data_IF_203519462942
#
_entry.id   IF_203519462942
#
_cell.length_a   1.000
_cell.length_b   1.000
_cell.length_c   1.000
_cell.angle_alpha   90.00
_cell.angle_beta   90.00
_cell.angle_gamma   90.00
#
_symmetry.space_group_name_H-M   'P 1'
#
loop_
_entity.id
_entity.type
_entity.pdbx_description
1 polymer ?
#
# COMPACT_ATOMS: atom_id res chain seq x y z
N UNK A 1 -3.65 -7.13 34.43
CA UNK A 1 -2.25 -6.73 33.93
C UNK A 1 -1.57 -7.57 33.36
N UNK A 2 -1.26 -6.86 32.13
CA UNK A 2 -0.87 -5.63 31.43
C UNK A 2 -1.77 -6.10 30.41
N UNK A 3 -2.04 -4.58 29.53
CA UNK A 3 -2.31 -4.24 28.15
C UNK A 3 -0.94 -3.40 27.22
N UNK A 4 -0.67 -2.88 26.13
CA UNK A 4 -1.45 -2.61 25.75
C UNK A 4 -1.20 -3.06 23.65
N UNK A 5 -1.78 -2.85 23.00
CA UNK A 5 -1.26 -1.69 21.66
C UNK A 5 -2.82 -1.62 20.83
N UNK A 6 -3.28 -0.27 21.31
CA UNK A 6 -4.12 0.45 20.38
C UNK A 6 -3.34 0.95 18.99
N UNK A 7 -3.83 0.47 18.11
CA UNK A 7 -3.52 0.90 16.94
C UNK A 7 -4.18 1.98 16.58
N UNK A 8 -4.26 3.02 16.73
CA UNK A 8 -4.43 4.40 16.35
C UNK A 8 -5.02 5.09 14.88
N UNK A 9 -5.45 4.72 14.39
CA UNK A 9 -5.72 5.28 13.24
C UNK A 9 -6.99 6.89 13.42
N UNK A 10 -6.06 8.01 13.68
CA UNK A 10 -6.84 9.04 13.33
C UNK A 10 -6.35 9.62 12.32
N UNK A 11 -7.83 9.38 11.14
CA UNK A 11 -7.88 10.49 10.25
C UNK A 11 -9.00 11.85 11.05
N UNK A 12 -8.56 13.09 10.75
CA UNK A 12 -9.17 14.32 11.39
C UNK A 12 -10.25 14.84 12.25
N UNK A 13 -11.17 15.45 12.95
CA UNK A 13 -12.18 15.70 13.50
C UNK A 13 -12.40 17.14 12.65
N UNK A 14 -13.57 17.25 12.38
CA UNK A 14 -13.77 18.98 11.15
C UNK A 14 -15.19 19.18 12.09
N UNK A 15 -15.08 20.42 12.12
CA UNK A 15 -16.41 21.37 12.28
C UNK A 15 -16.50 22.46 11.56
N UNK A 16 -17.53 22.57 10.86
CA UNK A 16 -17.93 24.34 9.72
C UNK A 16 -18.73 24.82 10.88
N UNK A 17 -18.35 26.01 10.39
CA UNK A 17 -19.31 27.26 11.24
C UNK A 17 -19.24 28.05 9.46
N UNK A 18 -20.75 28.18 9.66
CA UNK A 18 -21.46 28.27 8.26
C UNK A 18 -20.98 29.97 7.77
N UNK A 19 -21.38 29.87 6.40
CA UNK A 19 -21.92 31.77 6.25
C UNK A 19 -20.67 32.76 6.33
N UNK A 20 -20.96 34.03 5.92
CA UNK A 20 -19.49 35.00 5.42
C UNK A 20 -19.03 35.47 6.64
N UNK A 21 -18.52 34.62 7.47
CA UNK A 21 -17.11 35.20 8.07
C UNK A 21 -16.38 34.42 8.28
N UNK A 22 -14.79 34.47 7.60
CA UNK A 22 -13.48 33.87 7.33
C UNK A 22 -13.34 32.88 8.71
N UNK A 23 -13.88 32.24 9.73
CA UNK A 23 -13.47 31.48 10.69
C UNK A 23 -12.56 30.57 10.27
N UNK A 24 -11.12 31.38 9.67
CA UNK A 24 -9.60 30.24 9.47
C UNK A 24 -10.10 28.78 9.49
N UNK A 25 -9.31 28.31 8.40
CA UNK A 25 -9.03 27.24 8.16
C UNK A 25 -7.27 26.85 9.33
N UNK A 26 -7.33 27.44 10.35
CA UNK A 26 -6.20 27.45 10.98
C UNK A 26 -6.63 25.68 11.91
N UNK A 27 -6.12 25.01 11.02
CA UNK A 27 -4.68 23.54 11.56
C UNK A 27 -5.39 23.13 12.60
N UNK A 28 -6.30 22.85 13.14
CA UNK A 28 -6.08 21.59 14.52
C UNK A 28 -4.74 20.82 14.38
N UNK A 29 -2.94 21.40 14.16
CA UNK A 29 -2.32 20.63 13.88
C UNK A 29 -1.84 20.17 15.20
N UNK A 30 -2.22 20.86 15.83
CA UNK A 30 -1.87 20.95 17.64
C UNK A 30 -2.82 19.70 17.89
N UNK A 31 -3.62 18.60 17.38
CA UNK A 31 -4.57 17.79 18.07
C UNK A 31 -4.40 16.45 17.01
N UNK A 32 -3.61 17.29 15.84
CA UNK A 32 -3.70 16.30 14.72
C UNK A 32 -1.99 15.01 15.42
N UNK A 33 -2.37 13.73 15.34
CA UNK A 33 -1.48 12.77 15.35
C UNK A 33 0.00 13.15 14.82
N UNK A 34 0.85 12.73 15.69
CA UNK A 34 2.05 13.25 15.26
C UNK A 34 2.48 12.22 13.78
N UNK A 35 2.11 11.17 13.52
CA UNK A 35 2.46 9.99 12.59
C UNK A 35 1.49 11.30 11.33
N UNK A 36 0.58 11.90 11.34
CA UNK A 36 0.10 12.37 10.07
C UNK A 36 0.63 14.30 9.90
N UNK A 37 1.31 15.03 10.94
CA UNK A 37 1.72 16.13 11.26
C UNK A 37 2.71 16.69 9.52
N UNK A 38 2.32 17.46 8.68
CA UNK A 38 3.24 17.47 7.74
C UNK A 38 2.79 16.58 6.84
N UNK A 39 1.98 15.43 6.35
CA UNK A 39 1.43 14.97 5.09
C UNK A 39 0.50 15.34 5.10
N UNK A 40 -0.27 15.85 5.37
CA UNK A 40 -1.74 15.92 5.52
C UNK A 40 -2.29 17.18 4.76
N UNK A 41 -3.35 17.40 3.71
CA UNK A 41 -3.38 18.69 3.10
C UNK A 41 -4.88 18.68 2.93
N UNK A 42 -5.91 19.32 3.36
CA UNK A 42 -7.16 19.58 3.02
C UNK A 42 -8.00 20.64 1.86
N UNK A 43 -8.65 20.23 0.89
CA UNK A 43 -9.13 21.17 -0.03
C UNK A 43 -10.24 21.79 0.45
N UNK A 44 -9.83 22.93 0.91
CA UNK A 44 -11.00 23.86 1.50
C UNK A 44 -11.26 24.75 0.18
N UNK A 45 -11.38 24.75 -0.88
CA UNK A 45 -12.22 25.33 -1.90
C UNK A 45 -13.31 24.37 -2.33
N UNK A 46 -12.88 23.19 -2.02
CA UNK A 46 -13.87 21.97 -2.70
C UNK A 46 -15.04 21.52 -1.71
N UNK A 47 -14.85 22.53 -0.18
CA UNK A 47 -15.79 22.23 0.68
C UNK A 47 -17.16 23.61 0.51
N UNK A 48 -17.43 23.95 -0.19
CA UNK A 48 -18.10 25.33 -0.76
C UNK A 48 -19.07 24.41 -1.39
N UNK A 49 -18.47 23.71 -2.57
CA UNK A 49 -19.85 22.91 -3.08
C UNK A 49 -19.91 21.14 -2.64
N UNK A 50 -19.69 21.16 -1.73
CA UNK A 50 -19.97 20.01 -0.80
C UNK A 50 -19.21 18.45 -1.00
N UNK A 51 -18.00 18.68 -1.13
CA UNK A 51 -16.82 18.03 -1.19
C UNK A 51 -15.83 18.07 -0.25
N UNK A 52 -15.96 16.93 0.33
CA UNK A 52 -14.53 17.00 2.17
C UNK A 52 -13.65 15.97 1.02
N UNK A 53 -12.23 16.80 0.89
CA UNK A 53 -10.90 15.80 -0.13
C UNK A 53 -9.99 16.12 0.76
N UNK A 54 -8.93 14.58 1.18
CA UNK A 54 -7.89 15.17 1.67
C UNK A 54 -6.05 14.19 0.98
N UNK A 55 -5.73 14.70 0.84
CA UNK A 55 -4.64 14.95 0.34
C UNK A 55 -3.50 14.04 1.80
N UNK A 56 -2.89 12.80 1.37
CA UNK A 56 -2.20 12.67 2.26
C UNK A 56 -0.85 12.01 1.45
N UNK A 57 0.58 12.66 2.02
CA UNK A 57 1.67 12.81 1.50
C UNK A 57 2.81 11.94 2.16
N UNK A 58 3.87 11.30 1.54
CA UNK A 58 4.54 10.10 1.59
C UNK A 58 3.83 9.19 2.69
N UNK A 59 3.04 8.28 1.60
CA UNK A 59 2.15 7.18 2.09
C UNK A 59 3.10 6.57 2.50
N UNK A 60 3.13 5.63 3.85
CA UNK A 60 3.85 4.28 4.53
C UNK A 60 2.75 3.13 4.51
N UNK A 61 3.16 2.01 4.62
CA UNK A 61 2.71 0.72 4.96
C UNK A 61 1.71 0.85 6.04
N UNK A 62 1.83 1.70 7.14
CA UNK A 62 0.76 2.01 8.31
C UNK A 62 0.08 3.05 8.46
N UNK A 63 -0.29 3.22 7.54
CA UNK A 63 -1.91 4.14 6.99
C UNK A 63 -2.29 3.28 6.88
N UNK A 64 -2.04 1.89 5.68
CA UNK A 64 -2.85 1.37 5.08
C UNK A 64 -3.69 0.90 6.75
N UNK A 65 -5.52 0.85 6.69
CA UNK A 65 -6.33 0.94 7.95
C UNK A 65 -7.59 1.40 7.60
N UNK A 66 -8.61 1.11 8.57
CA UNK A 66 -9.92 1.99 8.49
C UNK A 66 -9.08 3.47 8.71
N UNK A 67 -10.01 4.06 8.23
CA UNK A 67 -10.10 6.13 8.49
C UNK A 67 -11.37 6.31 7.95
N UNK A 68 -11.86 7.34 9.10
CA UNK A 68 -13.18 7.72 9.01
C UNK A 68 -12.81 9.45 8.78
N UNK A 69 -13.95 9.84 7.98
CA UNK A 69 -14.24 10.88 7.43
C UNK A 69 -15.79 11.67 8.20
N UNK A 70 -15.43 12.69 9.36
CA UNK A 70 -16.14 13.69 9.62
C UNK A 70 -16.00 14.90 9.03
N UNK A 71 -17.66 15.07 8.90
CA UNK A 71 -17.92 16.46 8.29
C UNK A 71 -19.08 16.72 9.37
N UNK A 72 -19.06 18.02 10.06
CA UNK A 72 -19.86 18.66 10.90
C UNK A 72 -20.41 19.98 10.03
N UNK A 73 -21.48 20.42 10.27
CA UNK A 73 -21.85 21.80 10.31
C UNK A 73 -22.93 22.33 11.07
N UNK A 74 -23.51 23.80 10.34
CA UNK A 74 -24.77 23.91 11.29
C UNK A 74 -26.03 23.21 11.30
N UNK A 75 -26.16 22.43 10.29
CA UNK A 75 -27.58 21.55 10.20
C UNK A 75 -27.30 19.98 10.40
N UNK A 76 -26.02 19.60 10.88
CA UNK A 76 -25.54 18.34 11.81
C UNK A 76 -23.95 17.58 11.27
N UNK A 77 -23.83 16.92 11.64
CA UNK A 77 -22.65 15.55 11.52
C UNK A 77 -22.93 14.66 10.63
N UNK A 78 -22.09 14.71 9.64
CA UNK A 78 -22.02 13.32 8.80
C UNK A 78 -20.62 12.60 9.40
N UNK A 79 -20.69 11.23 9.01
CA UNK A 79 -19.87 10.56 8.99
C UNK A 79 -19.69 9.30 8.49
N UNK A 80 -18.41 8.67 8.03
CA UNK A 80 -18.53 8.15 6.75
C UNK A 80 -16.73 7.22 7.11
N UNK A 81 -16.81 5.70 7.19
CA UNK A 81 -16.34 4.87 7.39
C UNK A 81 -15.55 4.11 6.26
N UNK A 82 -14.24 4.59 5.73
CA UNK A 82 -13.43 4.10 4.59
C UNK A 82 -11.99 2.95 4.80
N UNK A 83 -12.11 2.69 3.51
CA UNK A 83 -10.53 1.69 3.88
C UNK A 83 -9.69 2.35 2.97
N UNK A 84 -8.25 2.90 4.08
CA UNK A 84 -7.25 3.15 3.39
C UNK A 84 -6.48 2.13 2.52
N UNK A 85 -6.09 1.62 1.29
CA UNK A 85 -5.47 0.24 1.12
C UNK A 85 -3.72 1.26 0.29
N UNK A 86 -2.98 0.27 0.30
CA UNK A 86 -1.93 0.68 0.37
C UNK A 86 -1.24 0.14 -0.78
N UNK A 87 -0.55 0.40 -1.53
CA UNK A 87 0.17 0.08 -2.36
C UNK A 87 1.56 0.48 -2.84
N UNK A 88 2.71 -0.46 -3.39
CA UNK A 88 3.81 0.08 -3.70
C UNK A 88 3.99 -0.66 -4.72
N UNK A 89 5.01 -0.24 -5.88
CA UNK A 89 5.05 -0.78 -7.54
C UNK A 89 6.31 -2.20 -7.08
N UNK A 90 6.04 -3.08 -7.55
CA UNK A 90 7.46 -4.02 -7.71
C UNK A 90 8.59 -3.06 -8.81
N UNK A 91 9.64 -3.62 -8.06
CA UNK A 91 10.84 -3.28 -8.89
C UNK A 91 10.74 -4.18 -10.16
N UNK A 92 11.03 -3.71 -11.36
CA UNK A 92 11.36 -4.39 -12.48
C UNK A 92 11.94 -5.68 -12.43
N UNK A 93 11.00 -7.17 -12.56
CA UNK A 93 11.97 -8.70 -12.64
C UNK A 93 13.22 -8.46 -12.86
N UNK A 94 13.99 -8.55 -12.36
CA UNK A 94 15.42 -9.88 -13.08
C UNK A 94 15.41 -11.32 -12.89
N UNK A 95 15.60 -11.13 -14.27
CA UNK A 95 15.80 -12.90 -14.76
C UNK A 95 17.45 -13.31 -15.01
N UNK A 96 17.74 -14.41 -14.39
CA UNK A 96 18.87 -14.65 -14.46
C UNK A 96 18.92 -16.53 -14.74
N UNK A 97 20.33 -16.54 -15.61
CA UNK A 97 19.57 -18.48 -16.31
C UNK A 97 21.78 -18.52 -16.02
N UNK A 98 20.75 -19.92 -15.17
CA UNK A 98 22.37 -20.45 -15.12
C UNK A 98 22.11 -22.03 -15.70
N UNK A 99 23.30 -22.00 -16.56
CA UNK A 99 23.12 -23.59 -17.29
C UNK A 99 24.65 -24.58 -16.76
N UNK A 100 23.99 -25.67 -16.70
CA UNK A 100 24.85 -27.11 -16.86
C UNK A 100 24.67 -27.69 -17.59
N UNK A 101 25.71 -28.80 -17.94
CA UNK A 101 25.99 -29.88 -18.82
C UNK A 101 24.67 -30.41 -19.08
N UNK A 102 23.45 -30.84 -18.12
CA UNK A 102 22.03 -31.46 -18.01
C UNK A 102 21.20 -30.60 -17.97
N UNK A 103 20.98 -29.32 -16.98
CA UNK A 103 19.90 -28.44 -16.86
C UNK A 103 20.51 -27.11 -16.85
N UNK A 104 19.27 -26.54 -16.98
CA UNK A 104 19.28 -24.57 -16.30
C UNK A 104 18.67 -24.42 -15.84
N UNK A 105 18.51 -23.36 -14.90
CA UNK A 105 17.87 -23.12 -13.95
C UNK A 105 17.39 -21.52 -14.32
N UNK A 106 16.48 -20.83 -13.99
CA UNK A 106 16.06 -19.57 -14.22
C UNK A 106 15.39 -19.13 -13.15
N UNK A 107 15.91 -17.97 -12.69
CA UNK A 107 15.45 -17.37 -11.54
C UNK A 107 15.14 -15.74 -12.09
N UNK A 108 13.87 -15.67 -11.28
CA UNK A 108 13.10 -13.90 -10.89
C UNK A 108 13.59 -13.83 -9.59
N UNK A 109 13.73 -12.44 -9.72
CA UNK A 109 13.99 -11.85 -8.57
C UNK A 109 13.28 -10.11 -8.57
N UNK A 110 12.02 -9.73 -8.03
CA UNK A 110 11.58 -8.66 -7.38
C UNK A 110 11.67 -8.04 -6.55
N UNK A 111 11.32 -7.23 -6.34
CA UNK A 111 11.50 -6.28 -5.09
C UNK A 111 10.79 -4.87 -4.69
N UNK A 112 10.63 -5.03 -3.43
CA UNK A 112 10.30 -3.31 -2.85
C UNK A 112 8.60 -3.23 -3.02
N UNK A 113 8.01 -4.45 -3.76
CA UNK A 113 6.37 -3.93 -3.92
C UNK A 113 5.98 -4.17 -2.15
N UNK A 114 4.31 -3.80 -3.14
CA UNK A 114 3.18 -4.06 -1.99
C UNK A 114 2.05 -3.89 -2.50
N UNK A 115 0.80 -4.65 -2.60
CA UNK A 115 1.01 -5.50 -1.37
C UNK A 115 0.92 -6.81 -1.76
N UNK A 116 0.71 -8.23 -1.23
CA UNK A 116 0.85 -9.38 -1.45
C UNK A 116 1.08 -9.88 -2.55
N UNK A 117 2.36 -10.02 -3.57
CA UNK A 117 2.69 -10.26 -5.07
C UNK A 117 1.62 -11.88 -5.35
N UNK A 118 1.18 -12.24 -6.43
CA UNK A 118 1.11 -13.72 -7.31
C UNK A 118 2.05 -13.54 -8.21
N UNK A 119 2.77 -15.32 -7.81
CA UNK A 119 4.32 -15.76 -8.78
C UNK A 119 3.18 -16.43 -9.69
N UNK A 120 3.65 -16.39 -10.74
CA UNK A 120 2.96 -17.57 -11.56
C UNK A 120 4.31 -17.46 -13.06
N UNK A 121 4.45 -18.89 -13.63
CA UNK A 121 5.24 -19.46 -14.34
C UNK A 121 4.20 -19.93 -15.52
N UNK A 122 4.72 -19.27 -16.89
CA UNK A 122 4.28 -20.26 -17.89
C UNK A 122 4.57 -20.87 -18.95
N UNK A 123 4.58 -21.54 -19.99
CA UNK A 123 5.21 -22.25 -21.07
C UNK A 123 5.15 -21.11 -22.24
N UNK A 124 5.88 -21.60 -23.23
CA UNK A 124 5.52 -20.60 -24.25
C UNK A 124 3.99 -20.87 -25.12
N UNK A 125 3.11 -21.83 -24.94
CA UNK A 125 1.51 -22.00 -25.44
C UNK A 125 1.03 -21.20 -23.94
N UNK A 126 1.49 -20.83 -23.01
CA UNK A 126 0.45 -20.30 -22.35
C UNK A 126 0.22 -21.12 -20.87
N UNK A 127 0.33 -22.35 -20.89
CA UNK A 127 -0.16 -23.42 -20.15
C UNK A 127 0.78 -22.93 -18.38
N UNK A 128 -0.04 -23.19 -17.37
CA UNK A 128 0.61 -22.74 -15.50
C UNK A 128 1.26 -23.92 -15.38
N UNK A 129 2.44 -23.60 -15.59
CA UNK A 129 3.96 -24.40 -14.59
C UNK A 129 4.63 -24.58 -13.65
N UNK A 130 3.80 -23.52 -12.85
CA UNK A 130 3.59 -22.87 -11.45
C UNK A 130 4.17 -24.28 -10.35
N UNK A 131 3.76 -25.12 -10.45
CA UNK A 131 3.77 -26.13 -9.72
C UNK A 131 5.07 -26.94 -9.79
N UNK A 132 6.01 -26.52 -10.95
CA UNK A 132 7.35 -27.13 -10.87
C UNK A 132 8.51 -26.09 -10.41
N UNK A 133 8.14 -24.84 -10.30
CA UNK A 133 8.48 -23.48 -9.62
C UNK A 133 9.29 -24.03 -8.14
N UNK A 134 10.37 -23.67 -7.73
CA UNK A 134 10.64 -23.26 -6.46
C UNK A 134 10.26 -21.68 -5.77
N UNK A 135 9.50 -20.81 -5.49
CA UNK A 135 8.77 -20.15 -5.13
C UNK A 135 9.02 -19.52 -3.73
N UNK A 136 9.78 -18.28 -3.44
CA UNK A 136 10.02 -17.74 -1.74
C UNK A 136 9.64 -16.20 -1.68
N UNK A 137 8.44 -15.63 -1.09
CA UNK A 137 8.01 -14.88 -0.81
C UNK A 137 8.03 -14.18 0.77
N UNK A 138 9.14 -13.50 0.53
CA UNK A 138 9.40 -12.74 2.03
C UNK A 138 9.39 -11.13 2.13
N UNK A 139 9.20 -10.95 3.46
CA UNK A 139 9.28 -9.25 3.88
C UNK A 139 10.39 -8.85 3.97
N UNK A 140 11.01 -7.49 3.53
CA UNK A 140 12.22 -6.46 3.64
C UNK A 140 12.17 -6.11 5.23
N UNK A 141 12.93 -5.30 5.54
CA UNK A 141 13.01 -4.12 7.10
C UNK A 141 11.31 -3.17 7.10
N UNK A 142 11.21 -3.19 5.77
CA UNK A 142 10.08 -2.10 5.77
C UNK A 142 8.75 -2.35 5.69
N UNK A 143 8.80 -4.19 5.54
CA UNK A 143 7.38 -4.63 5.18
C UNK A 143 6.97 -4.98 3.87
N UNK A 144 7.84 -4.31 3.13
CA UNK A 144 7.39 -4.51 1.58
C UNK A 144 8.01 -6.21 0.70
N UNK A 145 7.07 -6.75 0.18
CA UNK A 145 7.21 -7.97 -0.67
C UNK A 145 8.72 -8.00 -1.30
N UNK A 146 9.37 -9.40 -1.18
CA UNK A 146 10.74 -9.70 -1.80
C UNK A 146 10.59 -11.37 -1.81
N UNK A 147 10.66 -11.32 -3.64
CA UNK A 147 10.31 -12.37 -4.52
C UNK A 147 10.95 -12.84 -4.76
N UNK A 148 11.49 -14.29 -4.54
CA UNK A 148 12.39 -15.09 -5.68
C UNK A 148 11.65 -16.33 -5.78
N UNK A 149 11.78 -16.45 -7.11
CA UNK A 149 11.18 -17.71 -7.66
C UNK A 149 11.94 -18.45 -8.98
N UNK A 150 12.29 -19.77 -8.57
CA UNK A 150 13.14 -20.66 -10.02
C UNK A 150 12.76 -21.62 -10.58
N UNK A 151 12.89 -21.68 -11.30
CA UNK A 151 12.23 -22.87 -12.68
C UNK A 151 13.72 -23.31 -12.98
N UNK A 152 13.83 -24.83 -12.55
CA UNK A 152 14.95 -25.92 -12.83
C UNK A 152 14.49 -26.68 -14.28
N UNK A 153 14.40 -26.74 -15.28
CA UNK A 153 14.76 -27.66 -16.40
C UNK A 153 15.63 -28.56 -16.63
N UNK A 154 15.77 -29.61 -16.97
CA UNK A 154 16.65 -30.88 -16.71
C UNK A 154 16.51 -30.96 -18.90
N UNK A 155 17.97 -30.64 -19.40
CA UNK A 155 18.22 -30.80 -20.61
C UNK A 155 19.16 -31.91 -20.51
N UNK A 156 18.51 -33.18 -21.44
CA UNK A 156 19.44 -34.46 -21.69
C UNK A 156 19.86 -34.12 -22.96
N UNK A 157 21.39 -34.26 -22.83
CA UNK A 157 22.24 -34.11 -24.03
C UNK A 157 22.41 -35.38 -24.44
N UNK A 158 21.64 -36.04 -25.58
CA UNK A 158 21.95 -37.33 -26.40
C UNK A 158 22.87 -36.89 -27.36
N UNK A 159 24.01 -37.60 -27.33
CA UNK A 159 25.09 -37.60 -28.13
C UNK A 159 25.04 -38.73 -29.20
#
# INVERSE_FOLDING_TARGET
>A
KPEPQQRDCQLAVWRVRGGPQLLHGRHQLERQSVVYKGRTHLFEDQLTVGKASLRLSGVQLSDQGPCTCDVTDEQGSTQEKLQLLVAAPFKEPQLSVQSSCDSFIITLHSSQGFSQPDVCWTDSIGGDIFNQSHSHIGLDSRGRYDVHSSMENAVRCLL
#
